data_IF_937447978738
#
_entry.id   IF_937447978738
#
_cell.length_a   1.000
_cell.length_b   1.000
_cell.length_c   1.000
_cell.angle_alpha   90.00
_cell.angle_beta   90.00
_cell.angle_gamma   90.00
#
_symmetry.space_group_name_H-M   'P 1'
#
loop_
_entity.id
_entity.type
_entity.pdbx_description
1 polymer ?
#
# COMPACT_ATOMS: atom_id res chain seq x y z
N UNK A 1 -9.87 -0.51 -12.22
CA UNK A 1 -9.06 -1.12 -11.50
C UNK A 1 -8.94 -1.95 -10.18
N UNK A 2 -7.84 -2.36 -9.90
CA UNK A 2 -7.32 -3.21 -9.06
C UNK A 2 -7.14 -2.67 -7.40
N UNK A 3 -7.17 -2.95 -6.29
CA UNK A 3 -6.78 -2.79 -5.36
C UNK A 3 -5.10 -2.28 -5.08
N UNK A 4 -4.03 -3.35 -5.80
CA UNK A 4 -2.83 -2.67 -6.31
C UNK A 4 -2.80 -1.77 -7.09
N UNK A 5 -3.44 -1.93 -7.97
CA UNK A 5 -3.18 -0.69 -9.22
C UNK A 5 -3.51 1.09 -8.01
N UNK A 6 -4.30 1.06 -7.43
CA UNK A 6 -4.81 2.00 -6.44
C UNK A 6 -4.10 2.55 -5.73
N UNK A 7 -3.55 1.37 -4.88
CA UNK A 7 -2.41 1.81 -4.18
C UNK A 7 -1.24 2.14 -4.80
N UNK A 8 -0.78 1.42 -5.74
CA UNK A 8 0.33 2.34 -6.22
C UNK A 8 0.11 3.44 -6.69
N UNK A 9 -0.91 3.99 -7.50
CA UNK A 9 -1.42 5.17 -7.48
C UNK A 9 -1.47 6.66 -6.49
N UNK A 10 -2.27 5.75 -5.32
CA UNK A 10 -2.21 6.64 -3.83
C UNK A 10 -0.47 6.90 -4.02
N UNK A 11 0.68 6.12 -3.30
CA UNK A 11 1.45 6.30 -3.41
C UNK A 11 2.78 7.21 -4.15
N UNK A 12 2.12 7.27 -5.55
CA UNK A 12 2.34 7.99 -6.27
C UNK A 12 1.94 9.58 -6.19
N UNK A 13 0.86 9.51 -5.46
CA UNK A 13 0.60 11.05 -5.39
C UNK A 13 1.01 11.49 -3.94
N UNK A 14 1.63 10.52 -2.86
CA UNK A 14 2.41 10.58 -1.62
C UNK A 14 3.92 11.31 -2.41
N UNK A 15 4.28 11.12 -3.39
CA UNK A 15 5.70 11.21 -4.19
C UNK A 15 6.24 9.87 -3.52
N UNK A 16 5.99 8.66 -3.53
CA UNK A 16 6.39 7.68 -3.81
C UNK A 16 6.83 6.86 -2.65
N UNK A 17 6.04 7.23 -1.33
CA UNK A 17 6.50 6.92 -0.02
C UNK A 17 5.23 7.44 1.34
N UNK A 18 4.82 6.66 1.79
CA UNK A 18 4.00 7.32 2.89
C UNK A 18 3.16 6.09 3.74
N UNK A 19 2.68 6.38 5.35
CA UNK A 19 2.25 5.46 6.44
C UNK A 19 1.30 5.05 5.45
N UNK A 20 0.60 3.50 6.17
CA UNK A 20 -0.76 3.07 5.57
C UNK A 20 -2.16 4.28 5.93
N UNK A 21 -1.88 4.99 7.08
CA UNK A 21 -3.14 5.95 6.95
C UNK A 21 -2.85 7.03 5.89
N UNK A 22 -2.07 7.12 5.29
CA UNK A 22 -1.53 8.41 4.41
C UNK A 22 -2.13 7.47 3.31
N UNK A 23 -1.61 6.10 2.98
CA UNK A 23 -2.47 5.55 1.55
C UNK A 23 -3.78 5.22 1.72
N UNK A 24 -4.13 5.18 2.70
CA UNK A 24 -5.78 5.11 2.85
C UNK A 24 -6.67 6.35 2.53
N UNK A 25 -6.14 7.88 3.02
CA UNK A 25 -6.71 8.90 2.52
C UNK A 25 -6.43 9.20 0.70
N UNK A 26 -5.47 9.08 0.44
CA UNK A 26 -5.02 8.85 -0.81
C UNK A 26 -6.15 8.11 -1.55
N UNK A 27 -5.64 6.86 -1.26
CA UNK A 27 -7.01 5.89 -1.40
C UNK A 27 -8.48 6.63 -1.81
N UNK A 28 -8.74 6.72 -0.79
CA UNK A 28 -10.32 7.40 -0.90
C UNK A 28 -10.64 8.62 -1.53
N UNK A 29 -9.65 9.18 -1.71
CA UNK A 29 -10.03 10.20 -2.35
C UNK A 29 -10.01 9.81 -3.98
N UNK A 30 -8.79 9.02 -4.20
CA UNK A 30 -9.06 7.94 -5.68
C UNK A 30 -10.28 7.48 -5.90
N UNK A 31 -10.84 6.72 -4.68
CA UNK A 31 -12.48 6.34 -4.53
C UNK A 31 -13.86 7.44 -4.95
N UNK A 32 -13.33 8.27 -4.53
CA UNK A 32 -14.33 9.63 -4.16
C UNK A 32 -15.07 9.42 -3.33
N UNK A 33 -14.89 8.24 -1.92
CA UNK A 33 -15.68 7.94 -1.05
C UNK A 33 -14.84 7.41 0.09
N UNK A 34 -14.89 6.90 1.09
CA UNK A 34 -14.66 6.73 2.73
C UNK A 34 -14.51 4.56 2.50
N UNK A 35 -13.32 4.23 2.50
CA UNK A 35 -13.37 2.67 3.05
C UNK A 35 -13.52 2.54 3.88
N UNK A 36 -13.64 1.03 4.10
CA UNK A 36 -14.06 0.12 5.30
C UNK A 36 -12.95 -0.32 5.71
N UNK A 37 -12.79 -0.64 6.90
CA UNK A 37 -11.90 -1.55 7.71
C UNK A 37 -11.16 -2.64 6.78
N UNK A 38 -12.32 -3.60 6.03
CA UNK A 38 -12.05 -4.58 5.33
C UNK A 38 -11.39 -4.21 4.21
N UNK A 39 -11.45 -2.62 3.39
CA UNK A 39 -10.61 -2.61 2.42
C UNK A 39 -9.15 -1.69 2.78
N UNK A 40 -9.11 -1.09 3.94
CA UNK A 40 -8.12 -1.16 4.54
C UNK A 40 -6.99 -2.52 4.57
N UNK A 41 -7.69 -3.43 5.00
CA UNK A 41 -6.56 -4.56 5.37
C UNK A 41 -6.80 -5.24 3.88
N UNK A 42 -7.75 -5.36 2.91
CA UNK A 42 -7.12 -5.46 1.47
C UNK A 42 -5.88 -4.30 0.87
N UNK A 43 -5.71 -3.63 1.20
CA UNK A 43 -4.65 -2.74 1.35
C UNK A 43 -3.12 -3.40 1.82
N UNK A 44 -3.08 -3.24 3.09
CA UNK A 44 -2.71 -3.88 3.69
C UNK A 44 -1.61 -5.43 2.89
N UNK A 45 -2.85 -5.97 3.01
CA UNK A 45 -2.07 -7.28 2.81
C UNK A 45 -1.59 -7.53 1.25
N UNK A 46 -2.36 -6.45 0.13
CA UNK A 46 -1.74 -6.09 -1.05
C UNK A 46 -0.24 -5.79 -1.19
N UNK A 47 0.16 -4.95 -0.50
CA UNK A 47 1.34 -4.25 -0.05
C UNK A 47 1.89 -5.55 0.57
N UNK A 48 1.97 -6.04 1.11
CA UNK A 48 2.78 -7.20 1.76
C UNK A 48 2.82 -8.67 1.30
N UNK A 49 1.96 -8.82 0.35
CA UNK A 49 2.21 -9.79 -0.74
C UNK A 49 2.31 -9.65 -1.98
N UNK A 50 3.19 -7.84 -1.97
CA UNK A 50 4.02 -7.61 -3.33
C UNK A 50 5.50 -6.99 -2.71
N UNK A 51 5.78 -7.24 -1.89
CA UNK A 51 7.16 -6.48 -1.16
C UNK A 51 7.94 -7.80 -0.97
N UNK A 52 8.92 -7.86 -1.16
CA UNK A 52 10.20 -8.84 -0.68
C UNK A 52 10.40 -8.47 0.39
N UNK A 53 10.43 -7.66 1.18
CA UNK A 53 10.53 -7.15 2.45
C UNK A 53 9.71 -7.82 3.79
N UNK A 54 8.29 -8.30 3.19
CA UNK A 54 7.24 -8.59 4.31
C UNK A 54 7.81 -10.57 3.79
N UNK A 55 7.23 -10.88 5.27
CA UNK A 55 7.24 -12.29 5.83
C UNK A 55 5.75 -12.61 5.03
N UNK A 56 4.63 -12.25 4.42
CA UNK A 56 4.28 -12.83 3.46
C UNK A 56 4.30 -12.87 2.01
N UNK A 57 5.61 -12.17 1.90
CA UNK A 57 5.61 -11.87 0.72
C UNK A 57 5.38 -13.50 -0.85
N UNK A 58 4.57 -13.51 -1.90
CA UNK A 58 4.35 -14.57 -2.58
C UNK A 58 5.21 -15.00 -3.38
N UNK A 59 6.49 -14.62 -4.05
CA UNK A 59 6.75 -14.37 -5.07
C UNK A 59 6.63 -13.68 -5.72
N UNK A 60 5.57 -12.72 -6.04
CA UNK A 60 4.79 -11.97 -7.00
C UNK A 60 5.62 -10.66 -7.04
N UNK A 61 4.98 -10.14 -8.00
CA UNK A 61 6.07 -8.54 -8.80
C UNK A 61 6.73 -7.90 -7.41
N UNK A 62 7.82 -7.67 -7.00
CA UNK A 62 7.77 -6.80 -5.81
C UNK A 62 7.44 -5.31 -6.02
N UNK A 63 6.58 -4.53 -6.12
CA UNK A 63 6.30 -3.37 -5.84
C UNK A 63 6.56 -2.43 -5.10
N UNK A 64 6.46 -2.87 -3.47
CA UNK A 64 6.63 -2.00 -2.66
C UNK A 64 7.89 -2.43 -1.86
N UNK A 65 8.64 -1.58 -1.00
CA UNK A 65 9.64 -1.69 0.06
C UNK A 65 9.41 -1.16 1.58
N UNK A 66 9.19 -1.35 2.68
CA UNK A 66 9.59 -1.23 3.96
C UNK A 66 10.58 0.17 4.24
N UNK A 67 10.02 0.98 4.21
CA UNK A 67 11.04 2.61 4.67
C UNK A 67 11.79 2.18 6.31
N UNK A 68 11.30 2.02 6.68
CA UNK A 68 11.26 1.98 7.97
C UNK A 68 11.86 0.87 8.63
N UNK A 69 11.52 -0.32 7.99
CA UNK A 69 11.76 -1.76 8.43
C UNK A 69 10.66 -1.96 8.70
N UNK A 70 10.36 -3.92 8.97
CA UNK A 70 9.06 -4.05 8.84
C UNK A 70 8.04 -3.54 10.19
N UNK A 71 6.87 -3.35 10.24
CA UNK A 71 6.05 -2.97 11.53
C UNK A 71 6.13 -1.66 12.29
N UNK A 72 7.01 -0.38 11.34
CA UNK A 72 6.75 0.89 11.18
C UNK A 72 5.44 1.40 10.55
N UNK A 73 4.67 0.43 9.03
CA UNK A 73 3.81 0.63 8.55
C UNK A 73 4.34 2.37 7.75
N UNK A 74 4.94 2.10 7.36
CA UNK A 74 5.71 3.05 6.06
C UNK A 74 6.32 2.59 5.03
N UNK A 75 5.69 2.69 3.99
CA UNK A 75 6.19 1.87 2.21
C UNK A 75 6.29 2.80 1.83
N UNK A 76 7.21 2.52 0.32
CA UNK A 76 7.76 3.35 -0.85
C UNK A 76 7.40 2.28 -1.48
N UNK A 77 7.47 2.93 -3.10
CA UNK A 77 7.28 2.02 -4.77
C UNK A 77 8.76 2.23 -4.56
N UNK A 78 9.27 0.67 -5.03
CA UNK A 78 10.54 0.45 -5.91
C UNK A 78 10.56 0.91 -6.99
#
# INVERSE_FOLDING_TARGET
>A
MTVLKRTIEALRHLGGKGSYSEIYREYEKILGKPITDGQEAGIRKTIEDHSSDSKNYKGQKDYFYSVDGIGKGIWGLR
#
